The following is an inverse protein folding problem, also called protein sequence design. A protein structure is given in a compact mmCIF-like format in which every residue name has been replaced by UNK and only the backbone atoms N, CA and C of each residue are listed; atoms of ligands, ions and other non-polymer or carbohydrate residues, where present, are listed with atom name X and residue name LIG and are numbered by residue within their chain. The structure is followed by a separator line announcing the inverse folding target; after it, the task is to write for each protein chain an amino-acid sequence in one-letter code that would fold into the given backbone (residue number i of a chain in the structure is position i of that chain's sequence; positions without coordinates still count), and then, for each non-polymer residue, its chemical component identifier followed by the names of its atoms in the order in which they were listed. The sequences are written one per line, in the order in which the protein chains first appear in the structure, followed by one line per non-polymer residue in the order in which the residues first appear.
data_IF_414229536493
#
_entry.id   IF_414229536493
#
_cell.length_a   1.000
_cell.length_b   1.000
_cell.length_c   1.000
_cell.angle_alpha   90.00
_cell.angle_beta   90.00
_cell.angle_gamma   90.00
#
_symmetry.space_group_name_H-M   'P 1'
#
loop_
_entity.id
_entity.type
_entity.pdbx_description
1 polymer ?
#
# COMPACT_ATOMS: atom_id res chain seq x y z
N UNK A 1 16.37 -31.71 -7.88
CA UNK A 1 15.08 -31.31 -7.29
C UNK A 1 14.80 -29.81 -6.57
N UNK A 2 15.62 -28.60 -7.10
CA UNK A 2 15.48 -27.85 -6.74
C UNK A 2 14.40 -26.68 -7.37
N UNK A 3 13.40 -27.18 -8.56
CA UNK A 3 12.13 -26.57 -9.09
C UNK A 3 11.25 -26.58 -8.11
N UNK A 4 11.08 -27.82 -7.85
CA UNK A 4 9.56 -28.18 -7.16
C UNK A 4 9.07 -26.81 -6.17
N UNK A 5 10.51 -26.41 -4.94
CA UNK A 5 10.32 -25.49 -3.95
C UNK A 5 10.16 -23.95 -5.01
N UNK A 6 10.82 -23.66 -5.75
CA UNK A 6 10.36 -22.79 -6.47
C UNK A 6 9.13 -22.47 -7.32
N UNK A 7 8.22 -23.25 -7.77
CA UNK A 7 7.29 -23.49 -8.29
C UNK A 7 5.97 -23.55 -7.41
N UNK A 8 6.05 -24.16 -5.88
CA UNK A 8 5.46 -24.24 -5.26
C UNK A 8 4.99 -22.78 -4.29
N UNK A 9 6.67 -21.69 -4.16
CA UNK A 9 6.20 -20.94 -3.75
C UNK A 9 5.59 -19.86 -4.96
N UNK A 10 5.89 -19.65 -5.97
CA UNK A 10 5.02 -19.34 -7.00
C UNK A 10 3.63 -19.43 -7.36
N UNK A 11 3.33 -20.75 -6.93
CA UNK A 11 2.08 -20.91 -6.85
C UNK A 11 1.25 -20.14 -5.41
N UNK A 12 1.59 -20.55 -4.46
CA UNK A 12 1.55 -19.86 -3.14
C UNK A 12 1.67 -18.76 -3.04
N UNK A 13 2.10 -17.80 -3.79
CA UNK A 13 2.11 -16.45 -3.94
C UNK A 13 0.70 -16.11 -5.19
N UNK A 14 0.88 -16.75 -5.85
CA UNK A 14 -0.40 -16.28 -7.40
C UNK A 14 -1.84 -16.41 -6.45
N UNK A 15 -1.57 -17.44 -5.55
CA UNK A 15 -2.80 -17.72 -4.66
C UNK A 15 -2.90 -15.99 -3.70
N UNK A 16 -1.85 -16.16 -2.88
CA UNK A 16 -2.18 -14.50 -2.35
C UNK A 16 -2.79 -13.59 -2.88
N UNK A 17 -1.91 -13.15 -4.00
CA UNK A 17 -2.41 -12.21 -4.59
C UNK A 17 -4.33 -12.58 -5.02
N UNK A 18 -4.74 -13.38 -5.49
CA UNK A 18 -5.57 -13.51 -6.01
C UNK A 18 -6.83 -13.40 -5.20
N UNK A 19 -6.31 -13.69 -3.50
CA UNK A 19 -7.31 -13.17 -2.23
C UNK A 19 -7.40 -12.37 -2.28
N UNK A 20 -6.16 -11.20 -2.21
CA UNK A 20 -6.15 -10.09 -1.76
C UNK A 20 -6.94 -8.70 -3.13
N UNK A 21 -6.74 -9.41 -4.38
CA UNK A 21 -7.51 -8.59 -5.33
C UNK A 21 -9.14 -8.69 -5.09
N UNK A 22 -9.31 -9.86 -4.59
CA UNK A 22 -10.81 -10.90 -4.51
C UNK A 22 -11.24 -9.69 -3.73
N UNK A 23 -10.44 -9.72 -2.15
CA UNK A 23 -11.17 -9.29 -1.04
C UNK A 23 -10.91 -7.52 -1.04
N UNK A 24 -10.31 -7.22 -2.52
CA UNK A 24 -10.73 -5.40 -2.52
C UNK A 24 -9.51 -4.95 -1.56
N UNK A 25 -8.45 -5.34 -1.37
CA UNK A 25 -6.95 -5.18 -0.58
C UNK A 25 -6.30 -4.43 -1.49
N UNK A 26 -6.23 -4.87 -3.10
CA UNK A 26 -5.59 -4.41 -4.33
C UNK A 26 -6.56 -4.23 -5.06
N UNK A 27 -5.88 -3.34 -6.04
CA UNK A 27 -6.62 -3.01 -7.55
C UNK A 27 -5.84 -3.06 -8.55
N UNK A 28 -6.10 -2.69 -9.51
CA UNK A 28 -5.34 -2.68 -11.28
C UNK A 28 -4.34 -1.76 -11.00
N UNK A 29 -4.09 -0.46 -9.93
CA UNK A 29 -2.76 0.15 -10.24
C UNK A 29 -1.58 -1.29 -9.66
N UNK A 30 -1.38 -2.06 -8.94
CA UNK A 30 -0.59 -2.53 -8.12
C UNK A 30 -0.30 -3.81 -9.27
N UNK A 31 -1.09 -4.10 -10.05
CA UNK A 31 -0.95 -5.00 -11.56
C UNK A 31 0.17 -3.93 -12.54
N UNK A 32 -0.35 -2.49 -12.31
CA UNK A 32 0.85 -1.84 -13.19
C UNK A 32 1.91 -1.48 -12.69
N UNK A 33 2.10 -2.41 -10.91
CA UNK A 33 3.58 -1.81 -10.05
C UNK A 33 4.14 -3.19 -11.18
N UNK A 34 3.81 -4.06 -10.65
CA UNK A 34 4.18 -5.49 -10.97
C UNK A 34 4.76 -5.64 -12.67
N UNK A 35 4.01 -4.91 -13.71
CA UNK A 35 4.83 -4.83 -14.93
C UNK A 35 5.71 -4.06 -15.01
N UNK A 36 6.23 -2.87 -14.37
CA UNK A 36 7.40 -2.23 -13.85
C UNK A 36 8.33 -3.01 -13.74
N UNK A 37 8.44 -3.87 -13.19
CA UNK A 37 9.53 -4.88 -12.83
C UNK A 37 10.20 -5.63 -13.56
N UNK A 38 11.51 -5.51 -13.87
CA UNK A 38 11.80 -6.53 -15.02
C UNK A 38 13.10 -7.45 -14.56
N UNK A 39 14.07 -7.46 -15.86
CA UNK A 39 15.86 -7.83 -15.38
C UNK A 39 16.49 -7.01 -14.36
N UNK A 40 16.56 -6.03 -14.97
CA UNK A 40 17.06 -4.76 -14.55
C UNK A 40 16.61 -4.29 -13.28
N UNK A 41 15.57 -4.10 -12.71
CA UNK A 41 15.28 -3.60 -11.78
C UNK A 41 14.07 -4.75 -10.93
N UNK A 42 14.55 -5.98 -10.53
CA UNK A 42 14.19 -7.44 -10.32
C UNK A 42 13.48 -7.20 -9.53
N UNK A 43 13.70 -5.98 -8.36
CA UNK A 43 12.66 -5.60 -7.04
C UNK A 43 12.21 -4.51 -6.38
N UNK A 44 11.86 -4.27 -7.68
CA UNK A 44 11.49 -2.76 -7.71
C UNK A 44 9.75 -2.86 -7.35
N UNK A 45 9.24 -3.77 -7.27
CA UNK A 45 7.37 -4.22 -6.30
C UNK A 45 7.59 -4.05 -4.81
N UNK A 46 9.14 -4.97 -4.46
CA UNK A 46 9.10 -5.22 -2.51
C UNK A 46 9.40 -3.36 -2.51
N UNK A 47 10.59 -2.90 -3.43
CA UNK A 47 11.15 -1.48 -2.73
C UNK A 47 9.98 -0.75 -2.98
N UNK A 48 9.18 -0.25 -3.75
CA UNK A 48 8.48 0.25 -3.40
C UNK A 48 7.26 0.38 -2.57
N UNK A 49 6.45 -1.00 -2.27
CA UNK A 49 5.68 -1.40 -1.29
C UNK A 49 6.87 -1.35 0.00
N UNK A 50 7.99 -1.48 0.03
CA UNK A 50 8.54 -1.43 2.07
C UNK A 50 8.58 0.49 2.25
N UNK A 51 8.85 1.42 0.97
CA UNK A 51 8.69 2.89 1.17
C UNK A 51 7.35 3.11 1.27
N UNK A 52 6.42 2.72 1.01
CA UNK A 52 4.87 2.76 0.88
C UNK A 52 4.63 2.05 2.52
N UNK A 53 5.10 1.39 3.36
CA UNK A 53 5.11 0.74 4.90
C UNK A 53 6.01 1.98 5.47
N UNK A 54 6.71 2.17 5.10
CA UNK A 54 7.97 3.27 6.18
C UNK A 54 6.69 4.81 5.99
N UNK A 55 6.77 5.24 4.77
CA UNK A 55 5.77 6.39 4.80
C UNK A 55 4.35 6.61 5.19
N UNK A 56 3.77 5.63 4.95
CA UNK A 56 2.67 5.15 5.64
C UNK A 56 2.30 5.23 7.34
N UNK A 57 3.12 4.68 7.87
CA UNK A 57 3.97 4.41 9.38
C UNK A 57 4.36 5.65 9.74
N UNK A 58 4.49 6.57 9.15
CA UNK A 58 5.44 7.96 9.18
C UNK A 58 3.72 8.75 9.34
N UNK A 59 3.12 8.89 8.07
CA UNK A 59 1.81 9.50 8.11
C UNK A 59 0.76 9.18 9.30
N UNK A 60 0.35 8.02 9.45
CA UNK A 60 -0.85 7.23 10.71
C UNK A 60 -0.12 7.92 12.08
N UNK A 61 1.38 8.33 12.49
CA UNK A 61 1.85 8.48 13.88
C UNK A 61 1.29 10.30 13.91
N UNK A 62 1.75 10.76 12.88
CA UNK A 62 1.50 12.34 12.47
C UNK A 62 -0.22 12.51 12.79
N UNK A 63 -1.43 12.08 11.91
CA UNK A 63 -2.25 11.99 12.17
C UNK A 63 -2.99 11.43 13.60
N UNK A 64 -2.36 10.75 14.36
CA UNK A 64 -2.80 10.69 15.26
C UNK A 64 -2.68 10.92 16.68
N UNK A 65 -1.43 11.73 16.43
CA UNK A 65 -0.84 12.95 17.45
C UNK A 65 -1.60 14.18 17.21
N UNK A 66 -1.85 14.77 15.71
CA UNK A 66 -2.39 15.56 15.36
C UNK A 66 -4.28 15.06 16.12
N UNK A 67 -4.85 14.18 15.78
CA UNK A 67 -5.87 14.17 16.48
C UNK A 67 -6.63 13.77 18.20
N UNK A 68 -4.91 13.41 18.66
CA UNK A 68 -4.94 13.39 20.20
C UNK A 68 -4.80 14.76 21.40
N UNK A 69 -4.30 15.92 20.44
CA UNK A 69 -3.99 17.20 20.52
C UNK A 69 -5.04 18.14 20.78
N UNK A 70 -5.88 17.86 21.71
CA UNK A 70 -7.50 18.49 21.76
C UNK A 70 -7.76 19.58 22.20
N UNK A 71 -6.64 20.62 22.33
CA UNK A 71 -6.78 21.73 22.68
C UNK A 71 -7.20 22.73 21.34
N UNK A 72 -6.49 22.33 19.96
CA UNK A 72 -6.56 22.96 18.58
C UNK A 72 -6.60 22.02 17.75
N UNK A 73 -7.52 21.04 17.18
CA UNK A 73 -7.88 20.68 15.96
C UNK A 73 -7.32 21.67 14.48
N UNK A 74 -6.42 21.44 13.93
CA UNK A 74 -5.67 22.16 13.00
C UNK A 74 -6.27 21.17 11.65
N UNK A 75 -7.50 21.10 11.34
CA UNK A 75 -8.24 20.58 10.10
C UNK A 75 -7.71 20.85 9.03
N UNK A 76 -6.59 21.77 8.49
CA UNK A 76 -5.73 21.95 7.38
C UNK A 76 -4.57 20.95 7.60
N UNK A 77 -3.89 20.87 8.39
CA UNK A 77 -2.86 19.89 8.53
C UNK A 77 -3.50 18.23 8.63
N UNK A 78 -4.75 17.90 8.84
CA UNK A 78 -5.51 16.92 9.45
C UNK A 78 -5.77 16.44 7.82
N UNK A 79 -6.48 17.26 6.79
CA UNK A 79 -6.49 17.11 5.66
C UNK A 79 -5.29 17.19 4.71
N UNK A 80 -4.02 17.75 4.44
CA UNK A 80 -2.90 17.25 3.73
C UNK A 80 -2.67 15.79 4.37
N UNK A 81 -2.12 15.75 5.67
CA UNK A 81 -1.95 14.15 5.68
C UNK A 81 -2.84 13.30 5.00
N UNK A 82 -4.19 13.27 5.25
CA UNK A 82 -5.31 12.31 4.92
C UNK A 82 -5.26 12.47 3.31
N UNK A 83 -5.02 13.58 2.44
CA UNK A 83 -4.38 13.78 0.93
C UNK A 83 -3.41 12.98 0.34
N UNK A 84 -2.23 12.92 1.25
CA UNK A 84 -0.64 12.43 1.11
C UNK A 84 -0.94 11.20 1.45
N UNK A 85 -1.46 10.23 2.15
CA UNK A 85 -2.12 9.07 3.13
C UNK A 85 -2.80 8.46 1.25
N UNK A 86 -3.78 9.13 1.03
CA UNK A 86 -5.30 8.62 -0.08
C UNK A 86 -4.09 8.58 -1.34
N UNK A 87 -3.16 9.92 -1.71
CA UNK A 87 -2.00 9.21 -2.78
C UNK A 87 -0.89 8.39 -2.86
N UNK A 88 -0.30 8.22 -2.05
CA UNK A 88 0.71 7.48 -2.09
C UNK A 88 -0.47 5.56 -1.82
N UNK A 89 -2.00 5.81 -0.81
CA UNK A 89 -2.33 4.16 -0.97
C UNK A 89 -2.89 4.05 -2.62
N UNK A 90 -3.25 5.25 -3.34
CA UNK A 90 -3.58 4.83 -4.35
C UNK A 90 -2.55 4.37 -5.60
N UNK A 91 -1.13 5.17 -5.42
CA UNK A 91 -0.57 4.77 -6.55
C UNK A 91 0.26 3.29 -5.92
N UNK A 92 0.06 2.83 -5.35
CA UNK A 92 0.28 1.61 -5.14
C UNK A 92 -0.57 0.38 -4.91
N UNK A 93 -2.27 1.32 -5.59
CA UNK A 93 -3.16 0.32 -5.69
C UNK A 93 -3.64 -0.52 -4.32
N UNK A 94 -3.25 -0.11 -3.20
CA UNK A 94 -3.78 -0.12 -1.80
C UNK A 94 -5.20 0.45 -1.81
N UNK A 95 -5.76 -0.23 -2.55
CA UNK A 95 -7.57 -0.25 -2.41
C UNK A 95 -8.72 0.42 -1.69
N UNK A 96 -8.20 -0.75 -0.34
CA UNK A 96 -8.79 -0.88 1.03
C UNK A 96 -8.43 0.31 1.73
N UNK A 97 -7.24 1.01 2.06
CA UNK A 97 -6.58 1.89 3.01
C UNK A 97 -7.25 3.15 1.95
N UNK A 98 -7.08 3.35 0.73
CA UNK A 98 -7.59 4.29 0.20
C UNK A 98 -9.23 4.64 0.10
N UNK A 99 -10.38 4.00 0.09
CA UNK A 99 -11.36 4.08 0.10
C UNK A 99 -12.01 4.12 1.61
N UNK A 100 -11.58 3.65 2.62
CA UNK A 100 -11.55 3.71 3.84
C UNK A 100 -11.19 5.13 4.21
N UNK A 101 -10.09 5.72 4.10
CA UNK A 101 -9.65 7.26 4.06
C UNK A 101 -10.98 7.94 2.89
N UNK A 102 -11.08 8.03 1.97
CA UNK A 102 -12.54 8.67 0.98
C UNK A 102 -13.88 8.59 1.74
N UNK A 103 -13.85 7.74 2.21
CA UNK A 103 -15.35 7.28 2.86
C UNK A 103 -15.46 7.68 5.04
N UNK A 104 -14.03 8.53 4.47
CA UNK A 104 -14.46 9.24 6.19
C UNK A 104 -14.76 10.47 5.55
#
# INVERSE_FOLDING_TARGET
MLGFGAVRLRTDMNRLLSLLFHQGVLDEQFLQLQQLQDQTSPNFVSEVVTIYFHESEKQLRNLRNLVLDRETWDYCKLGIHLNQLMGSSSSIGAKRVYESIRSA
#
